data_IF_370167152566
#
_entry.id   IF_370167152566
#
_cell.length_a   1.000
_cell.length_b   1.000
_cell.length_c   1.000
_cell.angle_alpha   90.00
_cell.angle_beta   90.00
_cell.angle_gamma   90.00
#
_symmetry.space_group_name_H-M   'P 1'
#
loop_
_entity.id
_entity.type
_entity.pdbx_description
1 polymer ?
#
# COMPACT_ATOMS: atom_id res chain seq x y z
N UNK A 1 -19.85 -31.29 61.74
CA UNK A 1 -18.75 -31.61 60.49
C UNK A 1 -19.57 -30.05 59.52
N UNK A 2 -18.73 -29.18 59.97
CA UNK A 2 -19.46 -27.75 59.25
C UNK A 2 -18.38 -27.59 57.83
N UNK A 3 -18.96 -28.55 56.78
CA UNK A 3 -18.31 -27.63 55.66
C UNK A 3 -18.44 -26.29 55.32
N UNK A 4 -18.05 -25.79 55.30
CA UNK A 4 -17.72 -24.43 54.64
C UNK A 4 -17.97 -24.30 53.33
N UNK A 5 -19.69 -24.15 52.54
CA UNK A 5 -19.87 -24.22 51.08
C UNK A 5 -18.96 -23.11 50.57
N UNK A 6 -17.62 -22.89 49.87
CA UNK A 6 -17.16 -22.03 48.95
C UNK A 6 -18.36 -21.67 48.26
N UNK A 7 -18.54 -20.58 48.21
CA UNK A 7 -19.57 -19.38 47.52
C UNK A 7 -19.39 -19.57 46.46
N UNK A 8 -20.55 -19.98 45.55
CA UNK A 8 -20.86 -19.92 44.06
C UNK A 8 -20.82 -18.50 43.66
N UNK A 9 -20.36 -17.19 43.22
CA UNK A 9 -20.78 -16.27 43.41
C UNK A 9 -22.38 -16.18 42.73
N UNK A 10 -23.26 -15.25 43.37
CA UNK A 10 -24.20 -14.86 42.81
C UNK A 10 -24.52 -14.59 41.23
N UNK A 11 -25.04 -15.43 40.64
CA UNK A 11 -25.22 -15.15 39.40
C UNK A 11 -26.81 -14.84 38.82
N UNK A 12 -26.80 -13.64 38.37
CA UNK A 12 -28.66 -13.11 37.74
C UNK A 12 -28.56 -13.41 37.29
N UNK A 13 -29.23 -14.46 36.80
CA UNK A 13 -30.21 -14.59 35.36
C UNK A 13 -31.12 -13.32 34.56
N UNK A 14 -30.52 -12.60 33.58
CA UNK A 14 -31.48 -11.50 33.22
C UNK A 14 -31.67 -12.27 31.47
N UNK A 15 -33.29 -11.48 31.00
CA UNK A 15 -33.79 -12.33 29.93
C UNK A 15 -34.41 -11.35 29.29
N UNK A 16 -34.99 -11.67 28.24
CA UNK A 16 -35.28 -10.54 27.30
C UNK A 16 -35.40 -10.88 26.13
N UNK A 17 -36.08 -9.28 25.21
CA UNK A 17 -36.60 -9.26 24.00
C UNK A 17 -35.67 -8.06 23.09
N UNK A 18 -34.71 -8.49 22.12
CA UNK A 18 -34.23 -7.61 21.36
C UNK A 18 -35.30 -7.28 20.25
N UNK A 19 -35.68 -6.19 20.08
CA UNK A 19 -36.03 -5.55 18.59
C UNK A 19 -35.60 -4.62 18.08
N UNK A 20 -35.86 -4.13 16.83
CA UNK A 20 -35.41 -3.16 15.71
C UNK A 20 -36.68 -1.50 15.88
N UNK A 21 -36.20 -0.66 15.93
CA UNK A 21 -36.71 0.40 15.40
C UNK A 21 -38.16 0.24 14.76
N UNK A 22 -38.55 -0.52 14.36
CA UNK A 22 -40.14 -1.08 13.92
C UNK A 22 -40.79 -2.06 14.86
N UNK A 23 -40.18 -2.71 15.54
CA UNK A 23 -40.35 -3.26 16.51
C UNK A 23 -40.55 -4.67 15.90
N UNK A 24 -39.97 -5.07 15.11
CA UNK A 24 -39.37 -6.43 14.53
C UNK A 24 -38.62 -6.89 15.30
N UNK A 25 -38.42 -8.55 15.93
CA UNK A 25 -37.40 -9.35 16.41
C UNK A 25 -36.18 -9.22 16.03
N UNK A 26 -35.03 -9.19 16.14
CA UNK A 26 -33.59 -9.47 15.64
C UNK A 26 -33.12 -10.08 16.14
N UNK A 27 -32.67 -11.72 15.19
CA UNK A 27 -32.09 -12.48 15.83
C UNK A 27 -30.62 -12.83 15.66
N UNK A 28 -30.07 -13.40 16.11
CA UNK A 28 -28.73 -13.46 16.11
C UNK A 28 -27.91 -12.16 16.96
N UNK A 29 -28.52 -11.43 17.11
CA UNK A 29 -27.95 -9.99 18.05
C UNK A 29 -26.56 -10.83 19.18
N UNK A 30 -25.68 -10.29 19.19
CA UNK A 30 -24.48 -10.62 20.36
C UNK A 30 -25.01 -9.53 21.46
N UNK A 31 -24.99 -10.33 22.57
CA UNK A 31 -25.32 -10.11 24.17
C UNK A 31 -23.95 -10.50 25.16
N UNK A 32 -23.44 -9.42 25.04
CA UNK A 32 -21.87 -9.65 26.15
C UNK A 32 -22.13 -8.59 27.56
N UNK A 33 -21.59 -9.43 28.41
CA UNK A 33 -21.37 -8.94 29.68
C UNK A 33 -20.32 -7.94 29.60
N UNK A 34 -19.91 -6.77 29.39
CA UNK A 34 -18.75 -6.16 29.11
C UNK A 34 -17.71 -6.32 30.42
N UNK A 35 -16.26 -6.63 29.83
CA UNK A 35 -15.09 -6.96 30.24
C UNK A 35 -15.29 -8.67 31.10
N UNK A 36 -15.88 -9.24 30.30
CA UNK A 36 -15.75 -10.69 30.29
C UNK A 36 -15.85 -11.50 29.07
N UNK A 37 -15.63 -12.98 29.15
CA UNK A 37 -16.15 -13.71 28.40
C UNK A 37 -17.95 -14.37 28.04
N UNK A 38 -18.58 -13.99 29.44
CA UNK A 38 -20.03 -14.45 29.26
C UNK A 38 -20.83 -13.47 28.00
N UNK A 39 -21.50 -14.05 27.35
CA UNK A 39 -22.23 -13.74 26.40
C UNK A 39 -23.19 -14.64 26.10
N UNK A 40 -24.40 -14.49 24.99
CA UNK A 40 -25.47 -15.45 24.86
C UNK A 40 -25.74 -14.70 22.95
N UNK A 41 -26.46 -15.05 22.45
CA UNK A 41 -27.13 -14.61 21.00
C UNK A 41 -28.80 -14.83 21.02
N UNK A 42 -29.07 -13.86 20.72
CA UNK A 42 -30.57 -14.30 20.41
C UNK A 42 -31.34 -15.09 19.66
N UNK A 43 -32.58 -15.99 20.09
CA UNK A 43 -33.17 -16.82 19.28
C UNK A 43 -33.84 -15.98 18.17
N UNK A 44 -34.53 -17.24 17.03
CA UNK A 44 -36.11 -16.65 16.27
C UNK A 44 -37.12 -15.63 16.52
N UNK A 45 -37.08 -15.54 17.50
CA UNK A 45 -38.25 -14.39 18.16
C UNK A 45 -37.62 -13.30 18.98
N UNK A 46 -36.32 -13.40 18.69
CA UNK A 46 -35.51 -12.01 19.08
C UNK A 46 -35.38 -12.32 21.05
N UNK A 47 -35.47 -13.41 21.49
CA UNK A 47 -35.28 -13.63 22.84
C UNK A 47 -33.55 -14.00 23.45
N UNK A 48 -33.29 -13.55 24.55
CA UNK A 48 -31.74 -13.69 25.10
C UNK A 48 -32.15 -13.85 26.55
N UNK A 49 -31.63 -15.18 26.78
CA UNK A 49 -31.51 -15.22 28.15
C UNK A 49 -29.79 -15.70 28.67
N UNK A 50 -29.22 -15.06 29.57
CA UNK A 50 -27.46 -14.74 30.03
C UNK A 50 -27.47 -14.48 31.51
N UNK A 51 -26.66 -15.56 31.71
CA UNK A 51 -26.26 -15.16 33.70
C UNK A 51 -25.25 -14.40 33.44
N UNK A 52 -25.42 -13.12 34.28
CA UNK A 52 -24.96 -12.04 35.16
C UNK A 52 -23.90 -12.41 35.81
N UNK A 53 -22.83 -12.47 36.06
CA UNK A 53 -21.95 -12.33 37.25
C UNK A 53 -22.31 -11.01 38.43
N UNK A 54 -22.47 -11.45 39.74
CA UNK A 54 -22.55 -10.17 40.57
C UNK A 54 -21.32 -9.36 40.62
N UNK A 55 -21.43 -7.98 40.21
CA UNK A 55 -20.98 -6.91 40.54
C UNK A 55 -20.48 -6.23 38.69
N UNK A 56 -21.22 -7.48 38.19
CA UNK A 56 -21.16 -6.90 36.63
C UNK A 56 -22.75 -6.02 36.12
N UNK A 57 -22.36 -4.99 35.61
CA UNK A 57 -23.80 -4.30 35.22
C UNK A 57 -23.89 -3.29 34.06
N UNK A 58 -23.02 -4.16 33.20
CA UNK A 58 -23.15 -3.34 31.89
C UNK A 58 -23.45 -4.42 30.79
N UNK A 59 -24.34 -4.76 29.78
CA UNK A 59 -24.53 -5.42 28.39
C UNK A 59 -23.90 -4.74 27.17
N UNK A 60 -23.03 -5.32 26.62
CA UNK A 60 -23.03 -5.04 25.33
C UNK A 60 -23.53 -5.55 24.80
N UNK A 61 -24.48 -4.75 23.48
CA UNK A 61 -25.16 -5.42 22.41
C UNK A 61 -24.65 -5.00 21.13
N UNK A 62 -24.44 -5.75 20.60
CA UNK A 62 -23.49 -5.31 19.04
C UNK A 62 -24.86 -6.17 18.03
N UNK A 63 -25.08 -5.94 16.57
CA UNK A 63 -25.42 -6.94 15.54
C UNK A 63 -25.26 -5.59 14.32
N UNK A 64 -24.69 -6.67 13.33
CA UNK A 64 -24.52 -5.90 12.40
C UNK A 64 -25.28 -4.97 11.32
N UNK A 65 -24.72 -3.75 11.34
CA UNK A 65 -25.97 -2.86 10.76
C UNK A 65 -27.13 -2.17 11.87
N UNK A 66 -26.40 -2.38 13.18
CA UNK A 66 -27.01 -1.62 14.22
C UNK A 66 -25.84 -0.64 15.05
N UNK A 67 -26.29 0.29 15.67
CA UNK A 67 -25.97 0.77 16.85
C UNK A 67 -25.30 0.08 17.70
N UNK A 68 -24.06 -0.30 18.15
CA UNK A 68 -23.67 -1.11 19.50
C UNK A 68 -23.98 0.08 20.72
N UNK A 69 -24.64 -0.83 21.61
CA UNK A 69 -25.42 -0.01 22.99
C UNK A 69 -24.53 -0.53 24.21
N UNK A 70 -24.33 0.30 24.90
CA UNK A 70 -23.84 -0.18 26.43
C UNK A 70 -24.81 -0.43 27.36
N UNK A 71 -25.84 -1.20 27.62
CA UNK A 71 -26.95 -1.42 28.61
C UNK A 71 -26.82 -1.46 30.40
N UNK A 72 -26.95 -0.45 31.10
CA UNK A 72 -26.68 -1.06 32.23
C UNK A 72 -28.04 -1.68 32.99
N UNK A 73 -27.19 -2.45 33.69
CA UNK A 73 -28.65 -3.82 33.84
C UNK A 73 -28.94 -3.70 35.10
N UNK A 74 -30.14 -3.02 36.22
CA UNK A 74 -31.26 -2.68 36.70
C UNK A 74 -31.37 -3.88 37.83
N UNK A 75 -32.16 -3.53 38.62
CA UNK A 75 -32.86 -4.86 39.73
C UNK A 75 -33.73 -5.68 38.95
N UNK A 76 -34.32 -5.14 37.73
CA UNK A 76 -35.39 -6.33 37.02
C UNK A 76 -34.73 -7.52 36.26
N UNK A 77 -34.86 -8.50 36.43
CA UNK A 77 -34.70 -10.00 35.49
C UNK A 77 -34.79 -9.80 33.96
N UNK A 78 -35.88 -8.91 33.31
CA UNK A 78 -36.54 -8.56 32.39
C UNK A 78 -35.96 -7.46 31.63
N UNK A 79 -35.20 -7.97 30.42
CA UNK A 79 -34.76 -6.04 29.93
C UNK A 79 -34.72 -6.46 28.29
N UNK A 80 -35.89 -5.90 28.16
CA UNK A 80 -36.35 -5.44 26.77
C UNK A 80 -35.75 -4.20 26.15
N UNK A 81 -34.82 -4.34 24.72
CA UNK A 81 -34.02 -3.47 23.99
C UNK A 81 -34.46 -3.30 22.75
N UNK A 82 -34.32 -2.17 22.34
CA UNK A 82 -34.88 -1.64 21.45
C UNK A 82 -33.53 -0.70 20.39
N UNK A 83 -32.92 -1.85 19.33
CA UNK A 83 -31.66 -1.39 19.05
C UNK A 83 -31.74 -0.56 17.51
N UNK A 84 -30.94 0.87 17.40
CA UNK A 84 -31.20 1.59 16.58
C UNK A 84 -30.14 1.51 15.13
N UNK A 85 -31.18 1.05 14.10
CA UNK A 85 -30.06 0.63 13.03
C UNK A 85 -28.89 2.27 12.88
N UNK A 86 -28.02 1.57 12.73
CA UNK A 86 -26.79 2.13 12.87
C UNK A 86 -26.64 2.99 10.76
N UNK A 87 -27.51 3.81 10.76
CA UNK A 87 -27.61 5.05 9.58
C UNK A 87 -26.20 5.48 8.94
N UNK A 88 -25.37 5.24 9.72
CA UNK A 88 -24.01 5.56 9.13
C UNK A 88 -23.20 4.63 8.73
N UNK A 89 -23.44 3.15 8.82
CA UNK A 89 -22.96 2.11 8.17
C UNK A 89 -23.76 1.70 7.07
N UNK A 90 -25.36 2.53 7.08
CA UNK A 90 -26.01 2.04 5.53
C UNK A 90 -25.85 3.22 4.83
N UNK A 91 -25.32 4.25 4.92
CA UNK A 91 -25.24 5.69 4.19
C UNK A 91 -24.09 5.75 3.96
N UNK A 92 -23.11 4.67 2.75
CA UNK A 92 -21.42 4.82 2.64
C UNK A 92 -21.85 5.65 1.15
N UNK A 93 -21.73 6.75 0.93
CA UNK A 93 -21.79 7.69 -0.25
C UNK A 93 -20.78 7.25 -1.17
N UNK A 94 -20.86 6.90 -2.03
CA UNK A 94 -19.71 6.83 -3.43
C UNK A 94 -19.41 7.77 -4.22
N UNK A 95 -18.32 9.00 -4.37
CA UNK A 95 -18.59 9.68 -5.54
C UNK A 95 -18.68 8.90 -6.68
N UNK A 96 -19.57 8.82 -7.68
CA UNK A 96 -19.78 8.23 -8.88
C UNK A 96 -20.16 9.54 -10.13
N UNK A 97 -18.74 10.01 -10.88
CA UNK A 97 -19.46 11.25 -12.10
C UNK A 97 -19.13 12.29 -11.22
N UNK A 98 -20.50 12.84 -11.89
CA UNK A 98 -20.46 14.59 -11.43
C UNK A 98 -21.86 14.42 -10.12
N UNK A 99 -21.48 13.11 -9.38
CA UNK A 99 -22.50 13.19 -7.85
C UNK A 99 -22.49 12.22 -7.13
N UNK A 100 -22.69 12.68 -5.83
CA UNK A 100 -22.46 11.31 -4.94
C UNK A 100 -23.85 10.68 -4.76
N UNK A 101 -23.91 9.12 -5.02
CA UNK A 101 -24.81 8.05 -4.74
C UNK A 101 -24.44 7.41 -3.59
N UNK A 102 -25.58 6.59 -3.35
CA UNK A 102 -25.36 5.71 -1.95
C UNK A 102 -24.90 4.55 -2.55
N UNK A 103 -24.22 3.72 -1.78
CA UNK A 103 -23.10 2.63 -2.17
C UNK A 103 -24.52 1.64 -3.03
N UNK A 104 -25.31 0.99 -1.96
CA UNK A 104 -26.79 0.52 -2.41
C UNK A 104 -27.69 0.72 -3.73
N UNK A 105 -27.37 1.76 -3.79
CA UNK A 105 -28.57 2.04 -5.22
C UNK A 105 -27.20 2.05 -6.67
N UNK A 106 -25.92 1.31 -6.43
CA UNK A 106 -25.23 1.44 -7.17
C UNK A 106 -25.40 0.29 -7.47
N UNK A 107 -25.91 -0.34 -9.28
CA UNK A 107 -25.73 -1.90 -9.90
C UNK A 107 -24.76 -2.23 -10.23
N UNK A 108 -23.78 -1.53 -10.00
CA UNK A 108 -22.39 -1.83 -10.43
C UNK A 108 -21.17 -2.61 -9.94
N UNK A 109 -20.56 -3.62 -10.15
CA UNK A 109 -19.27 -3.69 -9.08
C UNK A 109 -18.68 -2.41 -8.91
N UNK A 110 -18.09 -1.80 -7.69
CA UNK A 110 -17.56 -0.42 -7.14
C UNK A 110 -17.06 -1.51 -6.39
N UNK A 111 -15.52 -1.78 -6.04
CA UNK A 111 -14.70 -1.84 -4.93
C UNK A 111 -14.29 -0.25 -4.40
N UNK A 112 -14.46 -0.03 -2.81
CA UNK A 112 -14.28 1.10 -2.42
C UNK A 112 -13.12 1.01 -1.49
N UNK A 113 -11.91 1.49 -1.29
CA UNK A 113 -10.86 1.22 -0.13
C UNK A 113 -10.96 2.62 0.77
N UNK A 114 -11.02 2.60 1.79
CA UNK A 114 -10.78 4.02 2.90
C UNK A 114 -9.80 4.12 3.24
N UNK A 115 -9.49 5.22 3.30
CA UNK A 115 -8.37 6.09 4.10
C UNK A 115 -7.35 4.73 5.29
N UNK A 116 -8.43 4.49 5.98
CA UNK A 116 -7.54 3.96 7.13
C UNK A 116 -6.90 2.38 6.56
N UNK A 117 -7.45 2.10 5.55
CA UNK A 117 -6.39 0.89 4.72
C UNK A 117 -5.16 1.50 4.02
N UNK A 118 -5.69 2.09 3.42
CA UNK A 118 -4.49 2.33 2.38
C UNK A 118 -2.84 3.25 3.44
N UNK A 119 -3.20 3.99 4.65
CA UNK A 119 -2.56 4.22 5.15
C UNK A 119 -1.65 3.35 5.92
N UNK A 120 -2.38 1.91 6.06
CA UNK A 120 -1.57 1.03 6.49
C UNK A 120 -0.58 0.22 5.65
N UNK A 121 -0.52 0.59 4.61
CA UNK A 121 0.41 -0.15 3.59
C UNK A 121 1.75 0.90 3.10
N UNK A 122 2.37 0.57 3.98
CA UNK A 122 3.98 1.46 3.36
C UNK A 122 3.91 2.08 1.57
N UNK A 123 3.80 2.33 1.19
CA UNK A 123 4.23 2.66 -0.25
C UNK A 123 4.32 4.24 -0.50
N UNK A 124 4.98 4.64 -1.62
CA UNK A 124 5.07 5.99 -2.91
C UNK A 124 4.22 6.67 -3.07
N UNK A 125 2.84 5.59 -3.51
CA UNK A 125 1.59 6.35 -3.93
C UNK A 125 0.42 5.81 -3.37
N UNK A 126 -0.50 6.29 -3.55
CA UNK A 126 -1.59 5.86 -3.13
C UNK A 126 -1.84 4.43 -4.24
N UNK A 127 -1.64 3.84 -5.30
CA UNK A 127 -2.02 3.15 -6.19
C UNK A 127 -1.24 1.46 -5.72
N UNK A 128 0.37 1.89 -4.85
CA UNK A 128 1.03 0.66 -4.38
C UNK A 128 -0.04 0.28 -3.09
N UNK A 129 -0.07 1.48 -2.21
CA UNK A 129 -0.97 0.75 -1.41
C UNK A 129 -2.72 0.30 -1.38
N UNK A 130 -2.78 -0.04 -2.47
CA UNK A 130 -3.91 -0.82 -3.10
C UNK A 130 -3.91 -2.21 -3.50
N UNK A 131 -2.37 -2.47 -3.91
CA UNK A 131 -1.89 -3.73 -4.44
C UNK A 131 -2.33 -5.01 -3.22
N UNK A 132 -3.03 -6.32 -4.06
CA UNK A 132 -4.15 -7.04 -3.40
C UNK A 132 -4.94 -6.87 -2.73
N UNK A 133 -5.63 -5.42 -2.49
CA UNK A 133 -6.82 -5.05 -2.27
C UNK A 133 -8.21 -5.37 -2.40
N UNK A 134 -8.12 -5.07 -3.44
CA UNK A 134 -9.07 -4.75 -4.65
C UNK A 134 -9.13 -5.99 -5.82
N UNK A 135 -10.07 -6.79 -5.89
CA UNK A 135 -9.88 -7.89 -6.75
C UNK A 135 -10.38 -7.64 -7.94
N UNK A 136 -9.57 -8.12 -9.04
CA UNK A 136 -9.50 -7.98 -10.14
C UNK A 136 -8.50 -6.36 -10.87
N UNK A 137 -7.98 -5.89 -9.98
CA UNK A 137 -7.49 -4.62 -9.79
C UNK A 137 -5.70 -5.11 -9.79
N UNK A 138 -5.08 -4.98 -10.44
CA UNK A 138 -3.65 -5.69 -11.41
C UNK A 138 -2.79 -4.42 -11.00
N UNK A 139 -2.22 -4.33 -9.90
CA UNK A 139 -1.04 -2.83 -10.27
C UNK A 139 0.45 -3.75 -9.84
N UNK A 140 1.61 -3.11 -10.80
CA UNK A 140 2.64 -3.72 -10.65
C UNK A 140 3.65 -2.33 -10.61
N UNK A 141 4.71 -2.60 -9.88
CA UNK A 141 5.94 -1.86 -10.04
C UNK A 141 6.70 -2.40 -11.21
N UNK A 142 7.49 -1.33 -11.94
CA UNK A 142 7.45 -1.22 -13.21
C UNK A 142 9.26 -1.87 -12.92
N UNK A 143 9.65 -1.39 -11.91
CA UNK A 143 11.14 -1.93 -11.24
C UNK A 143 11.61 -1.76 -9.96
N UNK A 144 12.81 -1.93 -9.82
CA UNK A 144 13.59 -1.91 -8.45
C UNK A 144 13.75 -0.23 -8.20
N UNK A 145 14.18 0.68 -9.32
CA UNK A 145 14.15 2.22 -8.80
C UNK A 145 13.45 3.06 -7.70
N UNK A 146 13.70 3.46 -7.46
CA UNK A 146 12.88 4.61 -6.56
C UNK A 146 12.26 5.57 -7.55
N UNK A 147 12.47 5.84 -8.72
CA UNK A 147 11.92 6.19 -9.48
C UNK A 147 10.48 5.93 -10.38
N UNK A 148 10.82 4.33 -10.03
CA UNK A 148 9.65 3.62 -10.41
C UNK A 148 8.30 3.95 -10.52
N UNK A 149 7.61 4.02 -11.94
CA UNK A 149 5.79 3.86 -12.07
C UNK A 149 5.56 2.54 -11.75
N UNK A 150 4.18 2.78 -11.70
CA UNK A 150 3.13 1.49 -11.42
C UNK A 150 2.33 1.59 -12.73
N UNK A 151 2.39 0.22 -13.22
CA UNK A 151 1.69 -0.23 -14.55
C UNK A 151 0.48 -0.62 -13.52
N UNK A 152 -1.02 -0.54 -13.89
CA UNK A 152 -1.86 -0.47 -13.33
C UNK A 152 -3.12 -1.40 -14.56
N UNK A 153 -3.48 -2.24 -14.47
CA UNK A 153 -4.96 -2.81 -14.94
C UNK A 153 -6.38 -2.91 -14.62
N UNK A 154 -7.20 -3.01 -14.74
CA UNK A 154 -8.55 -3.52 -14.31
C UNK A 154 -8.84 -4.71 -15.26
N UNK A 155 -8.96 -5.77 -14.21
CA UNK A 155 -9.64 -7.06 -14.89
C UNK A 155 -8.74 -7.61 -16.54
N UNK A 156 -7.22 -7.36 -15.96
CA UNK A 156 -6.53 -7.61 -17.14
C UNK A 156 -6.02 -6.52 -18.52
N UNK A 157 -5.24 -7.09 -19.41
CA UNK A 157 -4.94 -5.89 -20.59
C UNK A 157 -6.11 -6.56 -21.58
N UNK A 158 -6.68 -5.46 -22.06
CA UNK A 158 -7.53 -5.55 -23.37
C UNK A 158 -7.09 -4.97 -24.70
N UNK A 159 -6.03 -3.83 -24.80
CA UNK A 159 -5.29 -4.04 -26.03
C UNK A 159 -4.00 -4.38 -25.66
N UNK A 160 -4.17 -5.43 -27.15
CA UNK A 160 -2.57 -5.69 -27.54
C UNK A 160 -1.67 -4.10 -28.21
N UNK A 161 -1.98 -3.48 -27.94
CA UNK A 161 -0.87 -1.71 -28.36
C UNK A 161 -0.21 -1.83 -27.49
N UNK A 162 1.25 -1.49 -27.37
CA UNK A 162 2.03 -1.62 -26.26
C UNK A 162 3.10 -0.08 -26.75
N UNK A 163 1.59 0.81 -26.21
CA UNK A 163 2.15 2.45 -26.55
C UNK A 163 2.74 2.80 -24.78
N UNK A 164 3.69 2.82 -24.60
CA UNK A 164 4.22 3.43 -23.27
C UNK A 164 4.68 5.13 -23.57
N UNK A 165 4.25 5.53 -21.92
CA UNK A 165 4.63 6.77 -21.80
C UNK A 165 5.91 6.79 -21.24
N UNK A 166 6.07 8.41 -21.41
CA UNK A 166 8.11 8.86 -20.97
C UNK A 166 8.33 7.68 -19.41
N UNK A 167 7.71 6.89 -18.52
CA UNK A 167 8.04 6.59 -17.90
C UNK A 167 7.74 4.71 -18.13
N UNK A 168 7.35 4.20 -19.39
CA UNK A 168 7.74 3.32 -19.89
C UNK A 168 6.09 2.17 -19.27
N UNK A 169 5.13 3.02 -19.22
CA UNK A 169 4.16 2.52 -18.73
C UNK A 169 3.06 2.29 -19.89
N UNK A 170 2.36 1.32 -19.86
CA UNK A 170 1.34 0.77 -21.08
C UNK A 170 0.28 1.81 -20.77
N UNK A 171 0.12 2.47 -21.23
CA UNK A 171 -0.83 3.91 -21.43
C UNK A 171 -2.22 3.06 -22.15
N UNK A 172 -1.92 2.15 -23.19
CA UNK A 172 -3.23 1.48 -23.89
C UNK A 172 -4.38 0.80 -22.93
N UNK A 173 -3.63 0.23 -21.72
CA UNK A 173 -4.73 0.12 -20.84
C UNK A 173 -4.71 0.56 -19.96
N UNK A 174 -4.58 1.85 -19.49
CA UNK A 174 -4.00 2.41 -18.02
C UNK A 174 -5.56 2.73 -18.12
N UNK A 175 -6.73 2.61 -16.45
CA UNK A 175 -7.98 3.19 -16.90
C UNK A 175 -7.65 4.57 -16.48
N UNK A 176 -9.01 5.54 -16.25
CA UNK A 176 -9.05 6.55 -16.03
C UNK A 176 -9.10 6.95 -14.69
N UNK A 177 -8.41 7.72 -14.38
CA UNK A 177 -8.34 8.74 -13.25
C UNK A 177 -9.12 9.73 -12.94
N UNK A 178 -9.56 9.83 -12.06
CA UNK A 178 -10.73 10.79 -11.41
C UNK A 178 -9.94 11.15 -9.91
N UNK A 179 -9.64 12.62 -9.70
CA UNK A 179 -9.05 13.24 -8.34
C UNK A 179 -10.15 14.34 -8.19
N UNK A 180 -10.71 13.92 -7.31
CA UNK A 180 -11.67 15.26 -6.77
C UNK A 180 -12.77 15.48 -7.66
N UNK A 181 -13.14 14.70 -8.58
CA UNK A 181 -14.48 14.81 -9.68
C UNK A 181 -13.16 15.30 -10.73
N UNK A 182 -12.09 15.89 -11.03
CA UNK A 182 -11.31 16.06 -12.36
C UNK A 182 -10.53 15.21 -13.03
N UNK A 183 -10.85 15.03 -14.27
CA UNK A 183 -9.97 14.29 -14.72
C UNK A 183 -8.21 14.45 -15.39
N UNK A 184 -8.13 13.47 -15.49
CA UNK A 184 -6.49 13.79 -15.98
C UNK A 184 -5.27 14.08 -14.68
N UNK A 185 -5.70 14.22 -13.53
CA UNK A 185 -4.29 14.57 -12.44
C UNK A 185 -3.90 13.40 -12.60
N UNK A 186 -2.43 13.46 -12.15
CA UNK A 186 -1.86 12.32 -11.87
C UNK A 186 -1.73 11.59 -10.50
N UNK A 187 -2.53 10.75 -10.19
CA UNK A 187 -2.27 9.97 -8.68
C UNK A 187 -1.21 10.05 -7.73
N UNK A 188 0.56 10.04 -8.46
CA UNK A 188 1.55 10.07 -7.69
C UNK A 188 1.74 11.03 -7.20
N UNK A 189 1.40 12.00 -7.45
CA UNK A 189 1.02 13.80 -7.05
C UNK A 189 0.44 13.83 -5.43
N UNK A 190 0.03 12.75 -5.07
CA UNK A 190 -1.23 12.78 -4.09
C UNK A 190 -0.45 12.07 -3.06
N UNK A 191 -0.42 12.49 -2.27
CA UNK A 191 0.16 11.81 -0.20
C UNK A 191 -0.78 10.62 -0.17
N UNK A 192 -0.06 9.37 -0.40
CA UNK A 192 -1.98 8.34 0.53
C UNK A 192 -2.17 8.54 1.85
N UNK A 193 -1.58 9.36 2.64
CA UNK A 193 -2.13 9.99 3.68
C UNK A 193 -3.29 11.20 3.43
N UNK A 194 -3.07 11.59 2.27
CA UNK A 194 -4.32 12.67 2.48
C UNK A 194 -5.70 11.94 1.54
N UNK A 195 -5.53 11.13 1.37
CA UNK A 195 -6.86 10.37 0.42
C UNK A 195 -7.68 10.09 1.40
N UNK A 196 -8.98 10.06 1.56
CA UNK A 196 -10.36 9.97 2.33
C UNK A 196 -10.64 8.54 1.62
N UNK A 197 -10.82 8.61 0.25
CA UNK A 197 -11.20 7.00 -0.09
C UNK A 197 -10.79 7.09 -1.64
N UNK A 198 -10.89 5.36 -2.38
CA UNK A 198 -10.48 5.02 -3.66
C UNK A 198 -11.86 3.95 -3.89
N UNK A 199 -12.02 5.05 -5.19
CA UNK A 199 -13.35 3.53 -6.01
C UNK A 199 -12.59 3.14 -6.97
N UNK A 200 -12.70 1.89 -7.24
CA UNK A 200 -12.60 1.04 -8.48
C UNK A 200 -13.77 0.85 -9.43
N UNK A 201 -14.05 1.53 -10.25
CA UNK A 201 -15.15 1.18 -11.23
C UNK A 201 -14.64 0.57 -12.27
N UNK A 202 -15.61 -1.03 -12.15
CA UNK A 202 -14.53 -2.48 -12.96
C UNK A 202 -15.84 -2.39 -14.21
N UNK A 203 -17.13 -2.09 -14.02
CA UNK A 203 -18.03 -2.53 -15.30
C UNK A 203 -18.45 -1.44 -15.89
N UNK A 204 -18.84 -1.92 -16.74
CA UNK A 204 -19.21 -0.66 -17.96
C UNK A 204 -20.43 0.08 -17.73
N UNK A 205 -21.14 -1.00 -17.19
CA UNK A 205 -22.53 0.08 -16.26
C UNK A 205 -21.58 1.11 -15.53
N UNK A 206 -20.82 0.96 -14.63
CA UNK A 206 -20.68 2.31 -13.74
C UNK A 206 -19.42 2.85 -14.36
N UNK A 207 -19.10 2.41 -15.61
CA UNK A 207 -18.26 3.88 -16.38
C UNK A 207 -18.70 4.38 -17.63
N UNK A 208 -20.45 4.00 -17.83
CA UNK A 208 -20.80 4.49 -18.52
C UNK A 208 -20.42 6.29 -18.73
N UNK A 209 -20.93 6.28 -17.81
CA UNK A 209 -21.00 8.25 -17.28
C UNK A 209 -19.59 9.04 -18.21
N UNK A 210 -18.68 8.16 -17.98
CA UNK A 210 -17.18 8.47 -18.68
C UNK A 210 -16.94 8.34 -20.14
N UNK A 211 -17.91 7.26 -20.70
CA UNK A 211 -17.58 7.54 -22.15
C UNK A 211 -16.66 6.33 -22.57
N UNK A 212 -15.81 6.22 -23.78
CA UNK A 212 -15.03 5.94 -24.19
C UNK A 212 -13.82 5.84 -23.32
N UNK A 213 -13.51 7.26 -22.44
CA UNK A 213 -12.22 7.19 -21.76
C UNK A 213 -12.50 6.34 -20.53
N UNK A 214 -13.71 5.72 -20.30
CA UNK A 214 -13.87 4.54 -19.12
C UNK A 214 -14.06 3.29 -19.34
N UNK A 215 -13.60 3.18 -21.00
CA UNK A 215 -13.10 1.75 -21.29
C UNK A 215 -12.66 0.73 -20.49
N UNK A 216 -11.17 1.17 -20.21
CA UNK A 216 -10.48 0.20 -19.04
C UNK A 216 -10.98 0.24 -17.70
N UNK A 217 -11.88 0.90 -17.27
CA UNK A 217 -12.29 1.18 -15.98
C UNK A 217 -11.63 2.53 -15.36
N UNK A 218 -12.50 3.06 -14.55
CA UNK A 218 -12.21 4.47 -13.48
C UNK A 218 -11.49 4.35 -12.56
N UNK A 219 -10.85 4.71 -11.62
CA UNK A 219 -10.84 5.06 -10.48
C UNK A 219 -10.55 6.21 -9.92
N UNK A 220 -11.46 6.34 -8.96
CA UNK A 220 -12.08 7.58 -8.43
C UNK A 220 -11.11 7.85 -6.98
N UNK A 221 -10.40 9.08 -6.92
CA UNK A 221 -9.52 9.41 -5.89
C UNK A 221 -10.52 10.62 -5.00
N UNK A 222 -11.27 10.03 -4.00
CA UNK A 222 -11.20 11.59 -3.07
C UNK A 222 -10.25 11.73 -2.10
N UNK A 223 -10.24 13.15 -2.41
CA UNK A 223 -8.95 13.04 -1.07
C UNK A 223 -10.28 14.29 0.07
N UNK A 224 -9.14 13.90 1.26
CA UNK A 224 -8.94 14.66 2.59
C UNK A 224 -9.74 16.18 2.52
N UNK A 225 -10.93 16.66 3.00
CA UNK A 225 -11.13 18.00 3.25
C UNK A 225 -11.62 18.58 4.52
N UNK A 226 -11.38 20.26 4.88
CA UNK A 226 -11.57 20.61 6.24
C UNK A 226 -13.10 19.68 6.25
N UNK A 227 -12.59 19.56 8.11
CA UNK A 227 -13.65 18.96 8.86
C UNK A 227 -14.32 20.49 9.73
N UNK A 228 -15.50 20.07 9.98
CA UNK A 228 -16.31 21.61 10.94
C UNK A 228 -15.37 20.80 12.37
N UNK A 229 -15.17 21.84 13.42
CA UNK A 229 -14.74 21.73 14.95
C UNK A 229 -13.39 22.33 14.91
N UNK A 230 -13.22 22.04 16.23
CA UNK A 230 -11.78 22.49 16.50
C UNK A 230 -10.39 21.77 15.97
N UNK A 231 -9.74 22.58 15.59
CA UNK A 231 -8.32 22.31 14.81
C UNK A 231 -7.67 21.00 15.23
N UNK A 232 -7.84 20.54 14.84
CA UNK A 232 -6.92 18.74 15.08
C UNK A 232 -5.49 18.82 14.18
N UNK A 233 -4.46 18.60 14.60
CA UNK A 233 -3.38 17.76 14.28
C UNK A 233 -2.90 16.70 13.98
N UNK A 234 -2.63 16.09 12.85
CA UNK A 234 -2.37 14.43 12.51
C UNK A 234 -0.82 14.77 12.30
N UNK A 235 -0.11 13.33 12.72
CA UNK A 235 0.58 13.48 11.80
C UNK A 235 0.94 11.58 11.09
N UNK A 236 1.50 11.15 10.45
CA UNK A 236 1.85 10.19 9.47
C UNK A 236 3.03 10.18 9.29
N UNK A 237 3.72 8.85 9.91
CA UNK A 237 5.08 8.79 9.81
C UNK A 237 5.54 7.27 9.49
N UNK A 238 5.97 6.50 8.84
CA UNK A 238 6.98 5.67 8.83
C UNK A 238 8.60 5.69 8.16
N UNK A 239 9.54 4.34 9.36
CA UNK A 239 10.63 4.19 7.98
C UNK A 239 10.93 2.76 7.70
N UNK A 240 11.10 2.39 6.59
CA UNK A 240 11.50 1.28 5.97
C UNK A 240 12.92 1.00 5.11
N UNK A 241 13.03 -0.51 5.09
CA UNK A 241 14.28 -0.35 4.47
C UNK A 241 13.83 -1.60 2.75
N UNK A 242 14.89 -1.14 1.63
CA UNK A 242 14.55 -1.61 0.58
C UNK A 242 15.54 -2.44 0.37
N UNK A 243 15.71 -3.50 -0.29
CA UNK A 243 16.78 -4.59 -0.47
C UNK A 243 16.28 -5.96 -0.99
N UNK A 244 17.03 -6.70 -1.55
CA UNK A 244 16.44 -7.48 -2.40
C UNK A 244 16.32 -8.33 -1.83
N UNK A 245 15.52 -9.54 -1.86
CA UNK A 245 14.89 -10.51 -0.91
C UNK A 245 15.76 -11.74 -1.15
N UNK A 246 16.01 -11.69 -2.85
CA UNK A 246 17.23 -12.87 -3.21
C UNK A 246 17.74 -12.31 -4.55
N UNK A 247 19.25 -12.21 -4.75
CA UNK A 247 19.81 -12.58 -5.97
C UNK A 247 20.51 -13.57 -6.30
N UNK A 248 20.95 -14.24 -7.64
CA UNK A 248 21.93 -15.13 -7.73
C UNK A 248 23.37 -14.75 -7.51
N UNK A 249 23.87 -15.64 -6.84
CA UNK A 249 25.06 -15.69 -6.56
C UNK A 249 26.04 -16.03 -7.44
N UNK A 250 27.24 -14.97 -7.54
CA UNK A 250 28.13 -15.30 -8.49
C UNK A 250 28.94 -16.04 -8.44
N UNK A 251 29.77 -16.64 -9.91
CA UNK A 251 30.49 -17.92 -9.71
C UNK A 251 31.80 -17.38 -9.72
N UNK A 252 32.88 -17.43 -8.28
CA UNK A 252 33.95 -17.11 -8.36
C UNK A 252 34.70 -18.24 -7.96
N UNK A 253 36.39 -18.32 -8.11
CA UNK A 253 37.27 -19.21 -7.87
C UNK A 253 37.34 -20.48 -8.47
N UNK A 254 37.05 -21.63 -8.18
CA UNK A 254 37.36 -22.98 -9.11
C UNK A 254 35.47 -23.16 -9.56
N UNK A 255 34.50 -22.97 -9.33
CA UNK A 255 33.51 -22.97 -9.82
C UNK A 255 33.41 -22.15 -10.79
N UNK A 256 34.45 -20.92 -11.06
CA UNK A 256 34.11 -20.47 -12.08
C UNK A 256 35.15 -21.12 -13.31
N UNK A 257 36.32 -21.37 -13.49
CA UNK A 257 37.05 -22.12 -13.33
C UNK A 257 36.60 -23.72 -13.79
N UNK A 258 35.93 -24.16 -12.95
CA UNK A 258 35.06 -25.20 -13.76
C UNK A 258 33.76 -25.03 -14.81
N UNK A 259 32.89 -23.92 -15.13
CA UNK A 259 32.47 -24.01 -15.73
C UNK A 259 32.88 -23.47 -17.62
N UNK A 260 33.71 -22.53 -16.88
CA UNK A 260 35.15 -22.44 -18.20
C UNK A 260 35.31 -23.64 -18.93
N UNK A 261 36.11 -24.52 -18.54
CA UNK A 261 36.81 -25.47 -18.53
C UNK A 261 35.85 -26.37 -19.36
N UNK A 262 34.65 -26.78 -18.89
CA UNK A 262 33.45 -27.48 -19.46
C UNK A 262 32.79 -27.06 -20.97
N UNK A 263 32.75 -25.71 -20.70
CA UNK A 263 32.56 -24.68 -22.32
C UNK A 263 33.34 -25.12 -22.97
N UNK A 264 34.60 -24.98 -22.66
CA UNK A 264 35.71 -24.93 -23.93
C UNK A 264 36.19 -26.53 -23.91
N UNK A 265 36.21 -27.82 -23.14
CA UNK A 265 36.32 -29.21 -23.02
C UNK A 265 34.61 -29.29 -24.42
N UNK A 266 33.84 -29.11 -24.38
CA UNK A 266 32.54 -29.45 -25.31
C UNK A 266 32.81 -28.74 -26.91
N UNK A 267 33.78 -27.84 -26.76
CA UNK A 267 34.54 -27.13 -27.94
C UNK A 267 36.07 -27.82 -28.57
N UNK A 268 36.58 -28.65 -27.66
CA UNK A 268 37.85 -29.34 -28.07
C UNK A 268 39.17 -28.41 -27.91
N UNK A 269 38.70 -27.17 -27.02
CA UNK A 269 39.60 -26.39 -26.74
C UNK A 269 40.60 -26.25 -25.70
N UNK A 270 39.94 -27.21 -24.43
CA UNK A 270 40.35 -27.73 -22.98
C UNK A 270 40.60 -29.24 -22.98
N UNK A 271 41.71 -29.73 -22.63
CA UNK A 271 42.31 -30.99 -22.43
C UNK A 271 42.55 -31.78 -20.56
N UNK A 272 42.85 -30.59 -20.24
CA UNK A 272 43.70 -30.58 -18.75
C UNK A 272 43.79 -29.21 -18.27
N UNK A 273 44.60 -28.90 -16.79
CA UNK A 273 44.55 -27.67 -16.06
C UNK A 273 45.76 -27.43 -17.25
N UNK A 274 46.77 -28.11 -17.90
CA UNK A 274 47.80 -27.50 -18.48
C UNK A 274 47.07 -26.02 -19.46
N UNK A 275 45.89 -26.57 -19.89
CA UNK A 275 45.86 -25.19 -20.75
C UNK A 275 44.76 -24.54 -20.20
N UNK A 276 44.60 -24.01 -18.98
CA UNK A 276 43.61 -23.51 -18.43
C UNK A 276 44.01 -21.83 -18.37
N UNK A 277 45.57 -21.31 -18.96
CA UNK A 277 45.68 -20.18 -19.69
C UNK A 277 45.18 -19.54 -20.67
N UNK A 278 44.99 -20.82 -21.63
CA UNK A 278 44.15 -20.48 -22.74
C UNK A 278 43.40 -20.01 -23.31
N UNK A 279 42.39 -20.23 -21.90
CA UNK A 279 40.91 -19.95 -21.70
C UNK A 279 40.80 -18.94 -21.34
N UNK A 280 41.53 -17.63 -21.31
CA UNK A 280 41.90 -16.48 -20.28
C UNK A 280 42.51 -15.29 -21.25
N UNK A 281 42.23 -14.57 -21.23
CA UNK A 281 43.25 -13.23 -21.32
C UNK A 281 44.23 -13.13 -20.69
N UNK A 282 45.30 -13.01 -20.86
CA UNK A 282 46.29 -12.38 -20.56
C UNK A 282 46.17 -11.53 -19.11
N UNK A 283 45.00 -10.38 -18.71
CA UNK A 283 44.94 -10.09 -18.00
C UNK A 283 43.58 -10.49 -16.74
N UNK A 284 43.08 -11.54 -17.37
CA UNK A 284 41.97 -12.43 -16.59
C UNK A 284 43.21 -13.36 -16.35
N UNK A 285 43.83 -14.19 -16.69
CA UNK A 285 44.95 -15.22 -15.65
C UNK A 285 45.21 -14.35 -14.95
N UNK A 286 46.00 -13.02 -15.45
CA UNK A 286 47.17 -12.45 -13.89
C UNK A 286 46.04 -12.07 -13.04
N UNK A 287 44.36 -11.92 -13.54
CA UNK A 287 43.66 -11.57 -11.86
C UNK A 287 43.73 -12.74 -11.20
N UNK A 288 43.58 -14.25 -11.84
CA UNK A 288 43.47 -15.26 -11.29
C UNK A 288 44.50 -15.62 -10.37
N UNK A 289 45.88 -15.91 -10.66
CA UNK A 289 46.72 -15.99 -10.47
C UNK A 289 46.94 -14.93 -9.16
N UNK A 290 46.45 -13.61 -9.46
CA UNK A 290 46.72 -12.93 -8.13
C UNK A 290 45.08 -13.43 -6.68
N UNK A 291 44.15 -13.94 -7.24
CA UNK A 291 43.09 -14.13 -6.48
C UNK A 291 42.52 -12.82 -6.32
N UNK A 292 42.22 -12.05 -7.44
CA UNK A 292 41.65 -11.08 -7.48
C UNK A 292 40.04 -11.28 -8.27
N UNK A 293 39.63 -11.48 -7.41
CA UNK A 293 37.86 -12.24 -7.06
C UNK A 293 36.70 -10.73 -7.07
N UNK A 294 35.98 -11.09 -7.68
CA UNK A 294 35.04 -9.67 -7.34
C UNK A 294 33.95 -10.10 -7.60
N UNK A 295 32.59 -9.96 -6.51
CA UNK A 295 31.07 -10.17 -7.12
C UNK A 295 30.67 -9.01 -7.22
N UNK A 296 30.54 -8.54 -8.93
CA UNK A 296 30.08 -7.49 -8.82
C UNK A 296 28.67 -7.24 -8.76
N UNK A 297 27.93 -8.17 -7.92
CA UNK A 297 26.50 -7.60 -7.77
C UNK A 297 26.53 -7.46 -6.47
N UNK A 298 27.17 -7.93 -5.73
CA UNK A 298 27.66 -7.68 -3.95
C UNK A 298 28.11 -5.89 -4.24
N UNK A 299 28.55 -5.48 -5.12
CA UNK A 299 29.24 -4.47 -5.04
C UNK A 299 28.48 -3.34 -5.24
N UNK A 300 27.87 -3.28 -6.16
CA UNK A 300 26.70 -2.30 -6.58
C UNK A 300 24.88 -2.33 -5.75
N UNK A 301 25.08 -3.59 -5.42
CA UNK A 301 24.02 -4.33 -4.17
C UNK A 301 23.69 -3.20 -2.54
N UNK A 302 23.23 -2.18 -2.50
CA UNK A 302 23.14 -1.77 -1.46
C UNK A 302 21.63 -1.73 -0.57
N UNK A 303 21.70 -1.80 0.78
CA UNK A 303 20.21 -1.62 1.45
C UNK A 303 20.15 -0.28 1.47
N UNK A 304 18.86 0.88 0.43
CA UNK A 304 18.10 1.20 0.55
C UNK A 304 17.31 2.08 1.79
N UNK A 305 16.66 3.05 2.14
CA UNK A 305 16.43 3.27 3.14
C UNK A 305 14.89 3.90 2.70
N UNK A 306 13.86 4.03 3.16
CA UNK A 306 12.44 4.96 2.85
C UNK A 306 12.28 5.38 4.08
N UNK A 307 11.78 6.28 4.32
CA UNK A 307 10.93 7.25 5.27
C UNK A 307 9.83 8.12 4.52
N UNK A 308 8.48 8.63 5.19
CA UNK A 308 7.85 9.62 4.95
C UNK A 308 7.32 9.69 6.21
N UNK A 309 7.05 11.46 6.40
CA UNK A 309 6.62 12.39 7.24
C UNK A 309 5.44 13.47 6.61
N UNK A 310 4.03 13.10 7.46
CA UNK A 310 3.14 13.65 7.28
C UNK A 310 2.93 14.57 8.15
N UNK A 311 2.40 15.74 8.20
CA UNK A 311 1.48 16.84 9.08
C UNK A 311 0.49 17.28 8.64
N UNK A 312 -0.90 16.55 8.72
CA UNK A 312 -2.04 17.53 8.61
C UNK A 312 -2.10 18.38 9.70
N UNK A 313 -2.94 19.89 9.70
CA UNK A 313 -3.89 20.34 10.11
C UNK A 313 -5.75 20.57 9.95
N UNK A 314 -6.66 20.16 10.32
CA UNK A 314 -7.56 20.83 9.50
C UNK A 314 -8.37 21.05 10.36
N UNK A 315 -9.33 21.94 10.45
CA UNK A 315 -10.51 22.61 11.15
C UNK A 315 -11.58 23.23 10.65
N UNK A 316 -12.44 23.85 11.18
CA UNK A 316 -13.38 24.74 10.89
C UNK A 316 -14.36 25.29 11.69
N UNK A 317 -15.36 26.08 11.20
CA UNK A 317 -16.40 26.67 11.24
C UNK A 317 -17.84 25.46 10.87
N UNK A 318 -18.81 26.23 11.08
CA UNK A 318 -19.83 25.71 10.06
C UNK A 318 -19.88 26.03 9.07
N UNK A 319 -19.64 27.72 8.87
CA UNK A 319 -19.22 28.54 7.50
C UNK A 319 -18.10 27.76 6.70
N UNK A 320 -17.44 28.26 7.13
CA UNK A 320 -15.55 27.94 6.76
C UNK A 320 -14.41 26.53 7.41
N UNK A 321 -14.63 25.89 6.40
CA UNK A 321 -13.75 24.78 6.80
C UNK A 321 -12.34 24.81 5.63
N UNK A 322 -11.31 24.09 6.57
CA UNK A 322 -9.89 24.04 6.12
C UNK A 322 -8.84 23.08 6.29
N UNK A 323 -8.40 22.60 5.31
CA UNK A 323 -7.15 21.91 5.82
C UNK A 323 -5.65 22.02 5.13
N UNK A 324 -4.48 21.50 5.88
CA UNK A 324 -3.66 22.29 5.70
C UNK A 324 -2.94 21.01 5.55
N UNK A 325 -2.41 20.75 4.72
CA UNK A 325 -1.42 19.07 4.79
C UNK A 325 -0.05 19.18 4.28
N UNK A 326 1.13 19.00 4.71
CA UNK A 326 2.86 19.21 4.17
C UNK A 326 3.63 17.53 4.95
N UNK A 327 3.56 16.94 3.24
CA UNK A 327 5.06 16.00 3.47
C UNK A 327 5.92 16.02 2.91
N UNK A 328 6.79 15.06 3.17
CA UNK A 328 8.43 15.07 2.77
C UNK A 328 8.32 13.09 2.66
N UNK A 329 8.53 12.67 1.81
CA UNK A 329 9.08 11.56 0.98
C UNK A 329 10.55 11.30 0.66
N UNK A 330 11.03 10.64 1.35
CA UNK A 330 12.47 10.16 0.49
C UNK A 330 12.45 8.35 0.45
N UNK A 331 12.75 8.09 -0.66
CA UNK A 331 13.08 6.26 -1.26
C UNK A 331 14.61 6.17 -1.70
N UNK A 332 15.50 5.98 -0.95
CA UNK A 332 16.69 5.38 -1.78
C UNK A 332 16.48 3.91 -1.89
N UNK A 333 16.87 3.57 -3.40
CA UNK A 333 17.19 2.19 -3.76
C UNK A 333 18.02 1.84 -3.45
N UNK A 334 17.76 0.31 -4.31
CA UNK A 334 18.83 -0.70 -3.99
C UNK A 334 20.24 -0.76 -4.18
N UNK A 335 20.21 0.49 -4.98
CA UNK A 335 21.65 1.42 -6.36
C UNK A 335 22.26 2.27 -5.70
N UNK A 336 23.60 2.52 -5.89
CA UNK A 336 24.06 3.85 -5.60
C UNK A 336 22.96 5.00 -6.35
N UNK A 337 23.07 6.07 -6.07
CA UNK A 337 22.80 6.95 -6.57
C UNK A 337 21.06 6.75 -7.76
N UNK A 338 20.29 6.47 -6.39
CA UNK A 338 19.02 5.67 -7.13
C UNK A 338 17.97 6.29 -5.77
N UNK A 339 17.44 7.29 -6.28
CA UNK A 339 17.14 8.19 -4.90
C UNK A 339 16.05 9.28 -5.43
N UNK A 340 14.62 9.31 -4.56
CA UNK A 340 13.82 10.18 -5.22
C UNK A 340 13.65 11.02 -3.55
N UNK A 341 13.60 12.47 -3.80
CA UNK A 341 13.05 12.47 -2.27
C UNK A 341 11.53 13.77 -3.20
N UNK A 342 10.20 13.33 -2.56
CA UNK A 342 9.26 14.13 -2.83
C UNK A 342 8.56 15.30 -1.87
N UNK A 343 8.36 16.45 -2.10
CA UNK A 343 8.38 17.33 -1.21
C UNK A 343 6.17 17.64 -1.52
N UNK A 344 5.87 17.50 -1.22
CA UNK A 344 4.19 18.57 -1.05
C UNK A 344 3.70 19.03 -0.29
N UNK A 345 2.85 19.30 -0.63
CA UNK A 345 2.02 20.39 0.09
C UNK A 345 0.33 20.58 -0.45
N UNK A 346 -0.70 20.77 0.41
CA UNK A 346 -2.21 20.54 0.09
C UNK A 346 -2.49 21.12 0.94
N UNK A 347 -3.45 22.00 0.18
CA UNK A 347 -4.62 23.29 1.22
C UNK A 347 -5.55 22.90 0.47
N UNK A 348 -6.73 22.55 1.19
CA UNK A 348 -7.97 22.77 1.36
C UNK A 348 -8.79 23.77 1.42
N UNK A 349 -9.90 24.52 0.81
CA UNK A 349 -10.61 25.68 1.65
C UNK A 349 -11.96 25.32 1.29
N UNK A 350 -12.91 25.35 2.01
CA UNK A 350 -14.57 25.61 1.78
C UNK A 350 -15.10 26.57 2.52
N UNK A 351 -15.88 27.47 1.78
CA UNK A 351 -16.68 28.17 2.62
C UNK A 351 -17.96 28.29 2.12
N UNK A 352 -19.14 28.38 2.99
CA UNK A 352 -20.41 28.00 2.62
C UNK A 352 -21.07 30.02 2.54
N UNK A 353 -21.56 30.21 1.34
CA UNK A 353 -21.85 31.37 1.16
C UNK A 353 -23.67 31.70 1.13
N UNK A 354 -24.20 31.33 2.38
CA UNK A 354 -25.29 31.28 2.87
C UNK A 354 -25.93 30.15 2.92
N UNK A 355 -27.07 29.96 2.09
CA UNK A 355 -27.60 28.05 2.81
C UNK A 355 -27.48 27.34 1.29
N UNK A 356 -27.51 27.75 0.32
CA UNK A 356 -27.13 27.60 -1.36
C UNK A 356 -25.97 27.10 -1.91
N UNK A 357 -25.08 28.21 -1.33
CA UNK A 357 -24.22 28.27 -2.60
C UNK A 357 -22.72 27.93 -1.97
N UNK A 358 -21.72 27.36 -2.09
CA UNK A 358 -20.63 26.83 -1.49
C UNK A 358 -19.26 27.42 -2.75
N UNK A 359 -17.96 28.29 -2.17
CA UNK A 359 -16.83 28.12 -2.64
C UNK A 359 -16.09 27.84 -2.08
N UNK A 360 -14.98 26.82 -2.96
CA UNK A 360 -13.55 26.24 -2.59
C UNK A 360 -12.85 26.38 -3.42
N UNK A 361 -11.40 25.98 -2.70
CA UNK A 361 -10.13 26.00 -3.36
C UNK A 361 -9.48 24.70 -2.85
N UNK A 362 -9.36 23.64 -3.59
CA UNK A 362 -8.09 23.00 -3.33
C UNK A 362 -7.04 23.11 -4.02
N UNK A 363 -5.50 23.57 -3.40
CA UNK A 363 -4.42 23.21 -4.43
C UNK A 363 -3.54 22.37 -4.00
N UNK A 364 -2.88 21.74 -5.01
CA UNK A 364 -1.60 20.96 -4.36
C UNK A 364 -0.18 21.19 -5.52
N UNK A 365 0.54 21.17 -4.32
CA UNK A 365 2.18 21.64 -5.32
C UNK A 365 2.88 20.33 -4.97
N UNK A 366 3.50 19.64 -5.71
CA UNK A 366 4.58 18.74 -5.56
C UNK A 366 6.13 19.10 -6.15
N UNK A 367 6.83 18.32 -5.30
CA UNK A 367 8.20 18.64 -5.84
C UNK A 367 9.03 17.62 -5.88
N UNK A 368 9.77 17.17 -6.95
CA UNK A 368 10.51 15.99 -6.80
C UNK A 368 12.06 16.43 -7.39
N UNK A 369 12.81 15.97 -6.36
CA UNK A 369 14.40 15.46 -6.84
C UNK A 369 14.61 14.32 -6.74
N UNK A 370 15.17 13.64 -8.14
CA UNK A 370 15.46 12.88 -8.68
C UNK A 370 16.92 12.41 -9.08
N UNK A 371 17.41 11.40 -8.47
CA UNK A 371 18.61 10.53 -8.69
C UNK A 371 18.72 9.49 -9.44
N UNK A 372 18.62 9.31 -10.85
CA UNK A 372 18.38 8.11 -11.59
C UNK A 372 20.01 7.50 -12.14
N UNK A 373 19.69 6.03 -11.76
CA UNK A 373 20.93 5.53 -11.95
C UNK A 373 20.97 5.21 -13.32
N UNK A 374 21.89 4.43 -13.89
CA UNK A 374 22.13 4.17 -15.43
C UNK A 374 21.21 2.69 -15.07
N UNK A 375 21.07 2.45 -16.52
CA UNK A 375 19.95 1.38 -16.85
C UNK A 375 20.40 -0.13 -16.67
N UNK A 376 21.89 -0.02 -16.76
CA UNK A 376 22.54 -1.34 -17.25
C UNK A 376 23.65 -1.73 -16.05
N UNK A 377 23.38 -1.17 -14.71
CA UNK A 377 24.52 -1.72 -14.29
C UNK A 377 24.12 -3.06 -13.59
N UNK A 378 22.87 -3.47 -13.20
CA UNK A 378 23.14 -4.75 -12.57
C UNK A 378 23.19 -5.70 -14.00
N UNK A 379 22.63 -5.26 -14.97
CA UNK A 379 22.93 -5.98 -16.17
C UNK A 379 24.42 -6.38 -16.38
N UNK A 380 25.12 -5.40 -16.27
CA UNK A 380 26.76 -5.37 -16.47
C UNK A 380 26.80 -6.00 -15.10
N UNK A 381 26.65 -6.03 -13.64
CA UNK A 381 27.33 -6.76 -12.99
C UNK A 381 26.93 -8.34 -12.88
N UNK A 382 25.46 -8.62 -13.41
CA UNK A 382 25.97 -9.97 -14.02
C UNK A 382 26.01 -10.64 -15.04
N UNK A 383 26.74 -10.05 -15.83
CA UNK A 383 27.19 -10.44 -16.90
C UNK A 383 29.01 -10.20 -17.03
N UNK A 384 29.60 -9.19 -16.10
CA UNK A 384 31.02 -8.81 -15.89
C UNK A 384 31.52 -10.26 -15.49
N UNK A 385 32.79 -10.75 -15.93
CA UNK A 385 33.25 -11.46 -15.91
C UNK A 385 33.73 -11.58 -13.96
N UNK A 386 33.72 -12.82 -13.12
CA UNK A 386 34.03 -11.82 -11.69
C UNK A 386 35.57 -11.90 -11.17
N UNK A 387 35.51 -11.06 -12.32
CA UNK A 387 37.69 -11.03 -11.88
C UNK A 387 37.94 -9.58 -11.79
N UNK A 388 39.08 -8.83 -11.40
CA UNK A 388 39.74 -7.92 -11.15
C UNK A 388 39.51 -7.34 -10.07
N UNK A 389 40.18 -5.74 -9.69
CA UNK A 389 39.12 -5.39 -8.13
C UNK A 389 38.36 -4.13 -9.03
N UNK A 390 37.18 -3.92 -7.83
CA UNK A 390 36.75 -2.89 -7.97
C UNK A 390 37.49 -1.52 -7.67
N UNK A 391 38.27 -1.53 -6.87
CA UNK A 391 38.75 -0.12 -6.61
C UNK A 391 40.37 0.09 -6.46
N UNK A 392 41.04 0.97 -6.77
CA UNK A 392 42.58 1.35 -6.28
C UNK A 392 42.90 1.36 -5.24
N UNK A 393 44.31 1.64 -4.66
CA UNK A 393 44.87 1.49 -3.69
C UNK A 393 44.52 2.98 -3.15
N UNK A 394 43.78 3.40 -3.85
CA UNK A 394 43.31 5.14 -3.27
C UNK A 394 41.56 4.62 -2.73
N UNK A 395 41.17 4.06 -3.45
CA UNK A 395 39.67 3.75 -2.81
C UNK A 395 38.80 3.86 -4.57
N UNK A 396 40.02 4.70 -5.65
CA UNK A 396 39.03 4.98 -6.35
C UNK A 396 38.40 3.76 -7.20
N UNK A 397 37.20 4.08 -7.86
CA UNK A 397 36.58 2.89 -9.08
C UNK A 397 37.35 2.65 -10.30
N UNK A 398 37.86 1.46 -10.67
CA UNK A 398 38.62 1.03 -11.38
C UNK A 398 37.82 0.66 -12.65
N UNK A 399 37.78 1.65 -13.84
CA UNK A 399 37.24 1.71 -14.58
C UNK A 399 37.24 0.35 -15.62
N UNK A 400 38.27 0.09 -15.55
CA UNK A 400 38.82 -1.23 -16.45
C UNK A 400 39.70 -2.23 -15.73
N UNK A 401 38.66 -3.29 -14.76
CA UNK A 401 38.93 -3.68 -14.02
C UNK A 401 40.19 -5.06 -14.99
N UNK A 402 39.89 -5.32 -15.85
CA UNK A 402 40.24 -6.30 -16.96
C UNK A 402 41.70 -5.82 -18.28
N UNK A 403 41.53 -4.28 -17.69
CA UNK A 403 42.59 -3.67 -18.84
C UNK A 403 41.70 -2.78 -19.41
N UNK A 404 41.97 -2.19 -20.32
CA UNK A 404 41.24 -0.78 -21.23
C UNK A 404 40.61 -1.92 -22.61
N UNK A 405 41.06 -3.07 -22.59
CA UNK A 405 40.31 -3.84 -23.55
C UNK A 405 39.53 -4.92 -23.63
N UNK A 406 39.30 -4.85 -21.86
CA UNK A 406 37.96 -5.45 -20.73
C UNK A 406 37.31 -5.03 -21.00
N UNK A 407 36.24 -5.69 -19.70
CA UNK A 407 35.17 -4.93 -19.63
C UNK A 407 34.72 -3.87 -18.39
N UNK A 408 34.35 -3.03 -18.68
CA UNK A 408 33.84 -1.68 -17.91
C UNK A 408 32.79 -2.08 -16.30
N UNK A 409 33.57 -1.49 -15.91
CA UNK A 409 32.97 -1.81 -14.10
C UNK A 409 31.69 -1.21 -14.39
N UNK A 410 31.10 -1.91 -13.96
CA UNK A 410 29.38 -1.32 -13.25
C UNK A 410 29.33 -0.66 -12.27
N UNK A 411 30.03 -0.33 -11.45
CA UNK A 411 30.43 0.93 -10.43
C UNK A 411 30.96 2.09 -11.42
N UNK A 412 31.38 2.30 -12.88
CA UNK A 412 30.98 3.48 -13.19
C UNK A 412 29.87 4.33 -13.26
N UNK A 413 28.95 3.11 -13.79
CA UNK A 413 27.70 3.73 -14.03
C UNK A 413 26.93 3.98 -13.03
N UNK A 414 27.27 3.91 -11.66
CA UNK A 414 26.62 4.42 -10.46
C UNK A 414 27.16 5.84 -10.22
#
# INVERSE_FOLDING_TARGET
DLRMSRGLGDVYKRQGKIIDDTGEPLIGVSVLVKGTTVGTITDFDGNYSLEVPSGKHILVISYIGYKTQDITVGKSNQLNIKMEADTQALDEVVVVGYGVMKKRDLTGSIASVKAADIVKSPASNAMEALQGQVPGLDIVRNSGKATSGVTINIRGQRSLSDVKDEFGNNVANAPLFIIDGMQGGDFSDIAPADIESIEVLKDASSTAIYGSQGANGVIIITTKKGAQGKTKFSYNGYFGVNGWAQYPDMLSGEDYMQVRREAARTGGQWNSTADDQKLFTVEEWQAIQNGEWTDWIDEVLHTGLVQSHQVTASGGTEKTTAMLSAGYYQEKGSFKNDKMDKYNLRMNIEHKLGKTVKVGATTQITHYAQDERAENVLWRAATNAPLGKAYDEDGKVVEYPLGKNGQVSPLVDE
#
